data_IF_847970690083
#
_entry.id   IF_847970690083
#
_cell.length_a   1.000
_cell.length_b   1.000
_cell.length_c   1.000
_cell.angle_alpha   90.00
_cell.angle_beta   90.00
_cell.angle_gamma   90.00
#
_symmetry.space_group_name_H-M   'P 1'
#
loop_
_entity.id
_entity.type
_entity.pdbx_description
1 polymer ?
#
# COMPACT_ATOMS: atom_id res chain seq x y z
N UNK A 1 59.09 -5.35 -37.36
CA UNK A 1 57.49 -5.00 -37.71
C UNK A 1 56.19 -5.42 -37.27
N UNK A 2 55.92 -5.25 -35.59
CA UNK A 2 54.76 -5.32 -35.42
C UNK A 2 53.15 -4.82 -35.34
N UNK A 3 52.53 -5.02 -36.13
CA UNK A 3 50.80 -4.45 -36.19
C UNK A 3 50.57 -4.64 -34.91
N UNK A 4 49.94 -3.40 -34.06
CA UNK A 4 49.43 -3.53 -33.17
C UNK A 4 47.85 -3.26 -33.62
N UNK A 5 47.05 -4.17 -33.49
CA UNK A 5 45.24 -4.27 -33.32
C UNK A 5 44.87 -4.11 -32.47
N UNK A 6 43.83 -2.61 -32.16
CA UNK A 6 43.56 -2.43 -31.29
C UNK A 6 41.94 -2.32 -31.62
N UNK A 7 41.29 -3.73 -30.93
CA UNK A 7 39.48 -3.40 -31.56
C UNK A 7 39.10 -2.70 -30.01
N UNK A 8 38.33 -1.62 -30.50
CA UNK A 8 37.76 -0.64 -29.47
C UNK A 8 36.68 -1.98 -29.28
N UNK A 9 36.35 -2.22 -27.60
CA UNK A 9 34.82 -2.96 -27.73
C UNK A 9 33.79 -1.56 -27.43
N UNK A 10 32.90 -1.26 -28.59
CA UNK A 10 32.08 -0.66 -27.75
C UNK A 10 31.17 -1.41 -26.56
N UNK A 11 30.84 -0.71 -25.63
CA UNK A 11 29.83 -1.60 -24.50
C UNK A 11 28.76 -1.25 -25.01
N UNK A 12 27.71 -1.93 -25.65
CA UNK A 12 26.01 -0.98 -26.20
C UNK A 12 25.53 -1.47 -24.67
N UNK A 13 25.60 -0.21 -24.19
CA UNK A 13 24.41 -0.11 -22.99
C UNK A 13 23.15 0.23 -23.72
N UNK A 14 22.09 -0.38 -24.10
CA UNK A 14 21.11 -0.13 -24.50
C UNK A 14 19.81 -1.06 -24.54
N UNK A 15 20.09 -1.73 -23.40
CA UNK A 15 18.84 -3.11 -23.27
C UNK A 15 18.30 -1.74 -22.23
N UNK A 16 17.02 -1.08 -22.98
CA UNK A 16 16.02 -0.93 -22.79
C UNK A 16 14.81 -1.96 -22.57
N UNK A 17 14.59 -2.36 -21.52
CA UNK A 17 13.64 -3.30 -21.26
C UNK A 17 12.16 -3.12 -21.96
N UNK A 18 11.91 -4.52 -22.71
CA UNK A 18 10.80 -3.66 -23.55
C UNK A 18 9.69 -3.79 -22.55
N UNK A 19 8.63 -3.07 -22.16
CA UNK A 19 7.82 -2.71 -21.77
C UNK A 19 6.93 -3.77 -21.94
N UNK A 20 6.32 -5.15 -21.35
CA UNK A 20 5.20 -6.08 -21.40
C UNK A 20 4.19 -5.50 -22.09
N UNK A 21 3.93 -5.63 -23.18
CA UNK A 21 2.34 -5.59 -23.57
C UNK A 21 1.27 -5.95 -22.89
N UNK A 22 0.31 -5.21 -22.70
CA UNK A 22 -1.03 -5.82 -22.03
C UNK A 22 -1.63 -7.20 -22.21
N UNK A 23 -1.76 -8.06 -21.71
CA UNK A 23 -2.21 -9.66 -21.68
C UNK A 23 -3.91 -8.67 -22.24
N UNK A 24 -5.01 -9.90 -23.00
CA UNK A 24 -6.32 -9.71 -23.48
C UNK A 24 -7.02 -9.50 -22.02
N UNK A 25 -7.25 -8.02 -22.63
CA UNK A 25 -8.44 -8.04 -20.41
C UNK A 25 -9.26 -8.65 -20.21
N UNK A 26 -10.35 -9.12 -21.15
CA UNK A 26 -11.25 -10.46 -20.93
C UNK A 26 -10.21 -11.85 -20.24
N UNK A 27 -9.48 -12.61 -20.71
CA UNK A 27 -8.74 -13.12 -20.72
C UNK A 27 -7.74 -13.26 -18.70
N UNK A 28 -7.59 -11.95 -18.59
CA UNK A 28 -6.86 -11.89 -17.22
C UNK A 28 -7.88 -11.54 -16.56
N UNK A 29 -8.84 -11.21 -16.30
CA UNK A 29 -10.73 -11.49 -15.93
C UNK A 29 -11.11 -12.36 -15.44
N UNK A 30 -10.76 -12.86 -16.56
CA UNK A 30 -11.46 -14.84 -16.29
C UNK A 30 -10.37 -15.56 -15.90
N UNK A 31 -9.01 -15.38 -15.56
CA UNK A 31 -8.14 -16.26 -14.73
C UNK A 31 -8.34 -15.75 -13.35
N UNK A 32 -8.79 -14.19 -12.97
CA UNK A 32 -8.56 -13.97 -11.88
C UNK A 32 -10.11 -14.49 -11.32
N UNK A 33 -10.94 -14.35 -11.50
CA UNK A 33 -12.16 -15.13 -11.26
C UNK A 33 -11.99 -16.36 -10.98
N UNK A 34 -11.55 -17.34 -12.22
CA UNK A 34 -11.10 -18.57 -11.27
C UNK A 34 -10.64 -18.59 -9.85
N UNK A 35 -9.59 -17.61 -10.16
CA UNK A 35 -8.39 -17.49 -8.96
C UNK A 35 -9.38 -17.45 -7.31
N UNK A 36 -10.15 -16.62 -7.50
CA UNK A 36 -11.34 -16.18 -6.31
C UNK A 36 -12.44 -17.13 -6.01
N UNK A 37 -12.43 -17.63 -6.81
CA UNK A 37 -13.60 -18.74 -6.76
C UNK A 37 -13.15 -19.91 -6.17
N UNK A 38 -11.27 -19.95 -6.30
CA UNK A 38 -11.01 -21.32 -5.36
C UNK A 38 -10.04 -21.17 -3.66
N UNK A 39 -9.83 -19.55 -4.21
CA UNK A 39 -9.21 -18.91 -2.43
C UNK A 39 -10.04 -17.33 -1.93
N UNK A 40 -10.87 -17.48 -1.88
CA UNK A 40 -11.61 -16.37 -1.20
C UNK A 40 -11.51 -16.95 0.31
N UNK A 41 -11.66 -16.18 1.28
CA UNK A 41 -11.89 -16.56 2.75
C UNK A 41 -13.09 -15.67 3.67
N UNK A 42 -13.24 -16.26 4.31
CA UNK A 42 -14.40 -16.11 5.22
C UNK A 42 -13.68 -15.00 6.85
N UNK A 43 -13.06 -13.54 6.91
CA UNK A 43 -12.57 -13.51 7.66
C UNK A 43 -13.03 -13.39 9.09
N UNK A 44 -14.76 -13.77 9.13
CA UNK A 44 -15.52 -13.97 10.03
C UNK A 44 -15.22 -14.89 11.14
N UNK A 45 -15.00 -16.27 9.88
CA UNK A 45 -14.57 -17.17 10.37
C UNK A 45 -13.22 -18.22 10.50
N UNK A 46 -12.44 -17.68 9.50
CA UNK A 46 -11.09 -18.10 9.33
C UNK A 46 -9.70 -17.30 10.12
N UNK A 47 -10.31 -16.35 10.75
CA UNK A 47 -9.30 -15.33 11.97
C UNK A 47 -9.90 -16.52 13.51
N UNK A 48 -9.20 -16.43 13.96
CA UNK A 48 -9.37 -17.04 15.40
C UNK A 48 -9.76 -15.36 16.39
N UNK A 49 -10.67 -15.01 16.44
CA UNK A 49 -11.49 -14.09 16.79
C UNK A 49 -11.89 -14.58 18.81
N UNK A 50 -11.37 -15.39 18.81
CA UNK A 50 -11.83 -16.23 20.27
C UNK A 50 -10.35 -16.26 21.23
N UNK A 51 -9.42 -15.97 20.82
CA UNK A 51 -7.82 -16.56 21.82
C UNK A 51 -7.94 -14.63 22.05
N UNK A 52 -7.65 -14.47 23.39
CA UNK A 52 -7.70 -13.53 23.86
C UNK A 52 -6.40 -12.59 23.45
N UNK A 53 -6.37 -11.18 23.33
CA UNK A 53 -4.94 -10.41 22.96
C UNK A 53 -3.85 -10.81 23.79
N UNK A 54 -2.81 -10.98 24.00
CA UNK A 54 -1.73 -11.24 24.90
C UNK A 54 -1.15 -9.69 24.56
N UNK A 55 -1.09 -9.27 25.91
CA UNK A 55 -0.40 -8.03 26.57
C UNK A 55 1.28 -7.41 26.35
N UNK A 56 1.60 -8.24 26.32
CA UNK A 56 3.00 -8.54 26.19
C UNK A 56 3.37 -8.77 24.42
N UNK A 57 2.41 -9.08 23.65
CA UNK A 57 3.05 -9.17 22.34
C UNK A 57 2.60 -7.77 21.22
N UNK A 58 3.69 -7.42 20.73
CA UNK A 58 2.98 -6.51 19.49
C UNK A 58 2.51 -6.41 18.46
N UNK A 59 1.91 -5.20 17.79
CA UNK A 59 0.50 -5.54 17.08
C UNK A 59 1.61 -5.73 15.47
N UNK A 60 2.88 -5.26 15.43
CA UNK A 60 3.87 -5.32 14.20
C UNK A 60 5.23 -5.66 14.47
N UNK A 61 6.31 -6.14 13.80
CA UNK A 61 7.27 -6.40 14.16
C UNK A 61 8.22 -5.07 14.53
N UNK A 62 8.94 -5.27 15.84
CA UNK A 62 9.29 -4.50 16.10
C UNK A 62 9.78 -3.13 15.99
N UNK A 63 11.19 -3.75 15.02
CA UNK A 63 12.00 -2.97 14.43
C UNK A 63 10.95 -2.34 12.81
N UNK A 64 9.30 -2.48 12.76
CA UNK A 64 8.78 -1.49 11.79
C UNK A 64 8.03 -0.32 12.49
N UNK A 65 8.20 -0.17 14.12
CA UNK A 65 7.90 0.94 14.66
C UNK A 65 8.21 2.17 14.08
N UNK A 66 7.49 3.26 13.80
CA UNK A 66 8.15 4.62 13.69
C UNK A 66 9.05 5.45 14.48
N UNK A 67 9.08 4.71 15.52
CA UNK A 67 10.51 5.14 16.72
C UNK A 67 11.35 4.13 16.67
N UNK A 68 11.30 2.62 16.15
CA UNK A 68 12.45 1.87 16.29
C UNK A 68 13.78 2.67 15.90
N UNK A 69 14.94 2.63 17.09
CA UNK A 69 15.93 2.83 17.29
C UNK A 69 16.41 4.38 17.12
N UNK A 70 14.86 5.17 17.89
CA UNK A 70 15.39 6.13 18.69
C UNK A 70 15.54 6.04 20.15
N UNK A 71 16.33 7.59 20.69
CA UNK A 71 16.32 7.41 21.95
C UNK A 71 14.96 7.40 23.14
N UNK A 72 14.16 8.16 22.34
CA UNK A 72 12.32 7.29 22.74
C UNK A 72 12.13 6.07 23.15
N UNK A 73 12.50 5.49 21.72
CA UNK A 73 12.20 4.04 21.72
C UNK A 73 12.94 3.40 22.61
N UNK A 74 14.35 3.46 23.36
CA UNK A 74 15.19 3.27 24.26
C UNK A 74 15.02 3.18 25.27
N UNK A 75 14.08 4.38 25.60
CA UNK A 75 13.53 4.93 27.21
C UNK A 75 12.52 3.56 27.76
N UNK A 76 11.21 3.57 26.67
CA UNK A 76 10.39 2.84 26.81
C UNK A 76 10.42 1.07 27.58
N UNK A 77 9.72 1.23 28.04
CA UNK A 77 9.47 0.02 28.58
C UNK A 77 9.00 -1.27 27.49
N UNK A 78 8.90 -2.69 27.58
CA UNK A 78 8.60 -3.71 26.66
C UNK A 78 7.26 -3.72 26.60
N UNK A 79 6.40 -2.98 27.61
CA UNK A 79 5.07 -3.68 27.54
C UNK A 79 4.62 -1.59 26.91
N UNK A 80 5.37 -0.66 26.73
CA UNK A 80 5.08 0.81 26.35
C UNK A 80 5.05 0.45 25.27
N UNK A 81 5.94 0.20 24.24
CA UNK A 81 6.66 -0.33 23.03
C UNK A 81 5.56 -1.64 22.65
N UNK A 82 5.05 -2.13 22.84
CA UNK A 82 3.90 -3.58 22.94
C UNK A 82 2.72 -2.54 22.59
N UNK A 83 1.79 -1.82 23.57
CA UNK A 83 1.19 -0.63 23.08
C UNK A 83 1.28 -0.11 22.18
N UNK A 84 2.55 0.92 21.71
CA UNK A 84 2.85 1.56 20.48
C UNK A 84 2.76 0.83 19.65
N UNK A 85 3.38 -0.44 18.91
CA UNK A 85 3.21 -1.07 18.25
C UNK A 85 1.92 -1.95 17.76
N UNK A 86 1.14 -2.01 18.80
CA UNK A 86 -0.72 -2.32 18.69
C UNK A 86 -1.43 -1.29 17.95
N UNK A 87 -1.30 0.05 18.32
CA UNK A 87 -1.80 1.01 18.29
C UNK A 87 -1.46 1.71 16.71
N UNK A 88 -0.01 1.53 16.49
CA UNK A 88 0.53 1.60 15.17
C UNK A 88 -0.14 0.56 14.27
N UNK A 89 -0.45 -0.75 14.25
CA UNK A 89 -1.15 -1.74 13.11
C UNK A 89 -1.97 -1.43 13.71
N UNK A 90 -3.45 -0.82 14.55
CA UNK A 90 -4.43 -0.46 13.90
C UNK A 90 -4.82 1.08 13.24
N UNK A 91 -3.71 2.03 13.47
CA UNK A 91 -3.50 2.96 12.74
C UNK A 91 -3.47 2.62 10.93
N UNK A 92 -2.03 2.04 10.87
CA UNK A 92 -2.29 1.06 9.28
C UNK A 92 -3.57 0.65 8.89
N UNK A 93 -4.23 -0.31 9.65
CA UNK A 93 -5.46 -0.98 9.44
C UNK A 93 -6.47 0.17 9.17
N UNK A 94 -6.33 0.97 9.74
CA UNK A 94 -7.52 2.12 9.88
C UNK A 94 -7.40 2.98 8.06
N UNK A 95 -6.35 3.00 7.99
CA UNK A 95 -5.51 3.42 6.62
C UNK A 95 -5.90 2.78 5.61
N UNK A 96 -5.76 1.49 5.84
CA UNK A 96 -5.97 0.49 4.83
C UNK A 96 -7.62 0.73 4.87
N UNK A 97 -8.59 0.59 5.85
CA UNK A 97 -10.07 1.01 5.72
C UNK A 97 -10.50 2.13 4.81
N UNK A 98 -10.03 3.03 5.03
CA UNK A 98 -10.28 4.74 4.20
C UNK A 98 -10.02 4.50 2.88
N UNK A 99 -8.73 3.54 2.62
CA UNK A 99 -8.20 3.60 1.59
C UNK A 99 -9.47 2.82 0.34
N UNK A 100 -9.59 1.54 1.18
CA UNK A 100 -10.83 1.00 0.60
C UNK A 100 -11.69 0.92 0.40
N UNK A 101 -12.56 2.28 1.27
CA UNK A 101 -13.65 3.04 0.32
C UNK A 101 -13.12 3.75 -0.49
N UNK A 102 -12.34 4.46 -0.65
CA UNK A 102 -12.10 5.19 -1.86
C UNK A 102 -12.10 4.08 -3.21
N UNK A 103 -11.26 3.45 -2.70
CA UNK A 103 -11.57 2.59 -4.41
C UNK A 103 -12.41 1.80 -5.04
N UNK A 104 -12.97 1.48 -3.32
CA UNK A 104 -14.58 0.88 -3.72
C UNK A 104 -15.42 1.81 -4.61
N UNK A 105 -15.29 3.04 -4.29
CA UNK A 105 -16.17 3.71 -4.80
C UNK A 105 -15.86 4.39 -6.27
N UNK A 106 -14.12 4.38 -6.04
CA UNK A 106 -13.84 4.74 -8.13
C UNK A 106 -14.02 3.38 -8.88
N UNK A 107 -13.75 2.40 -8.39
CA UNK A 107 -14.12 1.03 -9.10
C UNK A 107 -15.45 1.02 -9.59
N UNK A 108 -16.55 0.98 -8.53
CA UNK A 108 -17.82 1.08 -9.00
C UNK A 108 -17.95 2.04 -10.29
N UNK A 109 -17.37 3.53 -9.74
CA UNK A 109 -17.36 4.63 -10.94
C UNK A 109 -16.98 4.21 -12.09
N UNK A 110 -15.99 3.51 -12.32
CA UNK A 110 -14.90 2.99 -13.33
C UNK A 110 -15.67 1.98 -14.24
N UNK A 111 -16.75 0.89 -13.58
CA UNK A 111 -17.22 0.25 -14.51
C UNK A 111 -18.84 0.39 -14.68
N UNK A 112 -19.41 1.34 -13.68
CA UNK A 112 -20.83 1.46 -13.87
C UNK A 112 -21.67 2.07 -15.30
N UNK A 113 -21.08 2.23 -16.17
CA UNK A 113 -21.13 2.49 -17.79
C UNK A 113 -20.46 1.10 -18.82
N UNK A 114 -19.88 0.05 -18.17
CA UNK A 114 -19.54 -0.88 -18.63
C UNK A 114 -20.35 -2.41 -19.08
N UNK A 115 -20.71 -2.93 -20.06
CA UNK A 115 -21.07 -3.99 -20.07
C UNK A 115 -21.35 -5.35 -18.81
N UNK A 116 -22.31 -5.51 -17.97
CA UNK A 116 -22.12 -6.35 -17.02
C UNK A 116 -22.05 -7.46 -17.05
N UNK A 117 -21.73 -7.97 -18.29
CA UNK A 117 -21.36 -9.30 -18.86
C UNK A 117 -20.16 -9.48 -19.66
N UNK A 118 -19.12 -8.25 -19.35
CA UNK A 118 -17.51 -9.00 -19.49
C UNK A 118 -17.01 -9.30 -18.50
N UNK A 119 -16.16 -10.24 -18.29
CA UNK A 119 -15.27 -10.56 -17.33
C UNK A 119 -14.84 -9.61 -16.34
N UNK A 120 -14.11 -8.61 -16.86
CA UNK A 120 -13.47 -7.36 -16.19
C UNK A 120 -14.59 -6.91 -15.38
N UNK A 121 -15.79 -6.60 -15.91
CA UNK A 121 -16.48 -5.99 -14.69
C UNK A 121 -16.99 -6.83 -13.95
N UNK A 122 -17.13 -7.72 -14.12
CA UNK A 122 -17.30 -9.16 -12.78
C UNK A 122 -16.08 -9.38 -11.81
N UNK A 123 -15.39 -9.45 -12.23
CA UNK A 123 -13.86 -9.31 -11.38
C UNK A 123 -13.58 -7.94 -10.62
N UNK A 124 -14.15 -6.59 -11.38
CA UNK A 124 -14.30 -5.68 -10.66
C UNK A 124 -14.60 -5.79 -9.53
N UNK A 125 -16.32 -6.23 -9.62
CA UNK A 125 -17.17 -6.56 -8.55
C UNK A 125 -16.81 -7.14 -7.76
N UNK A 126 -15.75 -8.43 -8.19
CA UNK A 126 -15.43 -9.26 -6.63
C UNK A 126 -14.60 -8.32 -6.28
N UNK A 127 -13.38 -7.76 -6.90
CA UNK A 127 -12.57 -7.08 -6.09
C UNK A 127 -13.23 -6.22 -4.85
N UNK A 128 -14.43 -5.00 -5.32
CA UNK A 128 -15.07 -4.81 -4.22
C UNK A 128 -15.71 -5.18 -3.20
N UNK A 129 -16.39 -6.99 -3.47
CA UNK A 129 -17.08 -7.69 -2.80
C UNK A 129 -15.78 -7.78 -1.48
N UNK A 130 -14.28 -8.64 -1.42
CA UNK A 130 -13.50 -8.34 -1.09
C UNK A 130 -12.72 -7.39 -0.41
N UNK A 131 -12.69 -5.90 -0.63
CA UNK A 131 -12.80 -5.19 -0.21
C UNK A 131 -13.51 -4.49 1.14
N UNK A 132 -14.76 -4.93 0.70
CA UNK A 132 -15.73 -4.82 1.98
C UNK A 132 -15.65 -6.14 3.05
N UNK A 133 -15.43 -6.82 2.63
CA UNK A 133 -14.34 -8.05 3.68
C UNK A 133 -13.55 -7.75 4.42
N UNK A 134 -12.69 -6.85 3.68
CA UNK A 134 -11.48 -6.55 4.17
C UNK A 134 -11.40 -5.36 5.01
N UNK A 135 -11.91 -4.26 4.77
CA UNK A 135 -12.67 -3.36 5.47
C UNK A 135 -13.21 -3.53 7.00
N UNK A 136 -13.89 -4.84 7.11
CA UNK A 136 -14.89 -5.46 8.62
C UNK A 136 -13.96 -6.06 8.89
N UNK A 137 -12.91 -6.59 8.50
CA UNK A 137 -12.06 -7.53 8.90
C UNK A 137 -10.80 -6.42 10.06
N UNK A 138 -10.56 -5.66 9.00
CA UNK A 138 -9.01 -4.62 9.93
C UNK A 138 -10.29 -4.11 10.78
N UNK A 139 -11.54 -3.64 10.71
CA UNK A 139 -12.45 -3.07 12.29
C UNK A 139 -12.17 -3.97 13.24
N UNK A 140 -12.78 -5.42 12.92
CA UNK A 140 -12.80 -6.08 13.90
C UNK A 140 -11.21 -6.00 14.48
N UNK A 141 -10.39 -5.99 13.78
CA UNK A 141 -8.75 -6.01 14.54
C UNK A 141 -8.45 -5.10 15.09
N UNK A 142 -8.80 -3.47 14.96
CA UNK A 142 -8.73 -2.65 15.94
C UNK A 142 -9.54 -3.13 16.88
N UNK A 143 -10.70 -3.30 17.10
CA UNK A 143 -11.18 -4.01 17.96
C UNK A 143 -10.93 -4.18 19.08
N UNK A 144 -10.44 -5.97 18.18
CA UNK A 144 -9.70 -7.02 19.20
C UNK A 144 -8.67 -6.45 20.03
N UNK A 145 -7.71 -5.76 19.11
CA UNK A 145 -6.21 -4.61 19.69
C UNK A 145 -6.82 -3.73 20.73
N UNK A 146 -8.01 -3.79 21.27
CA UNK A 146 -8.44 -2.07 22.23
C UNK A 146 -8.05 -0.93 21.63
N UNK A 147 -8.13 -1.04 20.28
CA UNK A 147 -7.17 0.44 19.92
C UNK A 147 -8.58 1.09 18.78
N UNK A 148 -8.45 2.32 18.98
CA UNK A 148 -9.51 3.02 18.10
C UNK A 148 -8.93 2.70 16.70
N UNK A 149 -9.90 3.26 15.51
CA UNK A 149 -10.07 3.24 14.20
C UNK A 149 -9.50 4.58 13.99
N UNK A 150 -8.31 4.78 13.44
CA UNK A 150 -7.20 6.04 13.48
C UNK A 150 -7.79 6.35 12.04
N UNK A 151 -9.08 7.49 12.14
CA UNK A 151 -9.52 8.19 10.85
C UNK A 151 -8.50 9.36 10.27
N UNK A 152 -8.30 9.67 9.15
CA UNK A 152 -7.91 10.89 8.53
C UNK A 152 -8.76 12.30 9.28
N UNK A 153 -7.24 13.17 9.25
CA UNK A 153 -8.46 14.44 9.62
C UNK A 153 -9.15 15.24 8.48
N UNK A 154 -10.10 16.02 8.85
CA UNK A 154 -10.99 16.66 7.73
C UNK A 154 -10.46 16.99 6.69
N UNK A 155 -9.57 17.83 6.58
CA UNK A 155 -8.75 17.99 5.42
C UNK A 155 -8.41 17.27 4.13
N UNK A 156 -7.28 15.67 4.98
CA UNK A 156 -7.49 14.96 4.44
C UNK A 156 -8.50 14.02 3.38
N UNK A 157 -9.88 14.09 4.43
CA UNK A 157 -10.83 13.58 3.85
C UNK A 157 -11.46 14.53 2.86
N UNK A 158 -11.40 15.69 2.39
CA UNK A 158 -11.94 16.54 1.98
C UNK A 158 -11.24 16.47 0.35
N UNK A 159 -9.71 15.99 0.42
CA UNK A 159 -8.62 15.47 -0.58
C UNK A 159 -9.46 13.91 -0.89
N UNK A 160 -9.38 13.36 -0.30
CA UNK A 160 -9.76 12.25 -0.75
C UNK A 160 -10.79 12.03 -1.26
N UNK A 161 -11.97 12.79 -0.92
CA UNK A 161 -13.62 12.73 -1.83
C UNK A 161 -13.39 13.48 -3.19
N UNK A 162 -12.35 14.58 -3.05
CA UNK A 162 -11.99 15.37 -4.23
C UNK A 162 -10.75 14.26 -5.53
N UNK A 163 -10.30 13.30 -4.71
CA UNK A 163 -9.33 12.39 -5.52
C UNK A 163 -10.38 11.64 -6.47
N UNK A 164 -11.14 11.11 -5.42
CA UNK A 164 -12.31 10.00 -5.35
C UNK A 164 -13.04 10.17 -6.95
N UNK A 165 -13.43 11.46 -7.00
CA UNK A 165 -14.81 11.75 -7.48
C UNK A 165 -13.81 12.37 -9.03
N UNK A 166 -12.89 12.62 -8.83
CA UNK A 166 -12.12 13.15 -9.74
C UNK A 166 -10.97 12.43 -10.65
N UNK A 167 -10.33 11.08 -10.21
CA UNK A 167 -9.38 10.65 -10.85
C UNK A 167 -9.99 9.69 -11.96
N UNK A 168 -8.95 9.39 -12.64
CA UNK A 168 -9.28 8.99 -13.91
C UNK A 168 -8.50 7.60 -13.77
N UNK A 169 -9.15 6.27 -15.49
CA UNK A 169 -8.60 5.34 -14.73
C UNK A 169 -6.72 5.03 -14.26
N UNK A 170 -6.38 5.75 -14.71
CA UNK A 170 -4.66 5.48 -14.57
C UNK A 170 -4.57 5.54 -13.03
N UNK A 171 -5.64 7.08 -12.51
CA UNK A 171 -5.20 7.30 -11.18
C UNK A 171 -5.84 6.31 -10.47
N UNK A 172 -6.85 5.75 -10.75
CA UNK A 172 -7.34 4.43 -10.25
C UNK A 172 -6.46 3.42 -10.09
N UNK A 173 -6.02 2.92 -10.97
CA UNK A 173 -5.05 1.68 -10.60
C UNK A 173 -3.77 1.86 -10.43
N UNK A 174 -3.26 3.54 -10.46
CA UNK A 174 -2.09 3.43 -9.66
C UNK A 174 -1.98 3.64 -8.45
N UNK A 175 -2.97 4.21 -7.72
CA UNK A 175 -3.46 4.28 -6.89
C UNK A 175 -3.42 3.32 -6.08
N UNK A 176 -4.71 2.25 -6.31
CA UNK A 176 -4.65 0.74 -5.74
C UNK A 176 -3.53 0.62 -5.34
N UNK A 177 -2.36 0.32 -6.94
CA UNK A 177 -1.40 -0.43 -6.74
C UNK A 177 -0.06 0.24 -5.74
N UNK A 178 -0.34 1.32 -5.53
CA UNK A 178 0.50 2.25 -4.59
C UNK A 178 0.37 1.65 -2.90
N UNK A 179 -0.94 1.43 -2.98
CA UNK A 179 -1.40 1.37 -1.25
C UNK A 179 -1.16 -0.28 -0.83
N UNK A 180 -1.66 -1.02 -2.24
CA UNK A 180 -1.84 -2.34 -1.48
C UNK A 180 -0.16 -2.80 -1.44
N UNK A 181 0.38 -2.22 -2.35
CA UNK A 181 2.33 -3.14 -2.36
C UNK A 181 2.95 -2.47 -1.22
N UNK A 182 2.52 -1.56 -0.79
CA UNK A 182 2.97 -0.92 0.28
C UNK A 182 2.34 -1.84 1.91
N UNK A 183 1.12 -2.05 1.84
CA UNK A 183 0.60 -2.80 3.29
C UNK A 183 0.85 -4.27 2.90
N UNK A 184 1.14 -4.63 1.21
CA UNK A 184 1.62 -6.08 1.51
C UNK A 184 3.40 -6.47 1.63
N UNK A 185 3.80 -5.61 1.51
CA UNK A 185 5.27 -5.19 2.35
C UNK A 185 5.25 -5.63 3.96
N UNK A 186 4.70 -4.84 4.28
CA UNK A 186 4.44 -4.55 5.75
C UNK A 186 4.03 -5.66 6.35
N UNK A 187 2.80 -6.14 5.87
CA UNK A 187 1.92 -7.44 6.22
C UNK A 187 2.40 -8.67 5.88
N UNK A 188 3.53 -9.15 4.87
CA UNK A 188 4.12 -10.68 4.33
C UNK A 188 5.36 -10.70 5.69
N UNK A 189 5.64 -9.33 5.92
CA UNK A 189 7.22 -9.55 7.13
C UNK A 189 6.09 -9.53 8.49
N UNK A 190 4.92 -9.19 9.38
CA UNK A 190 3.88 -9.10 9.99
C UNK A 190 3.94 -10.84 10.06
N UNK A 191 3.23 -11.32 9.36
CA UNK A 191 2.54 -12.60 8.86
C UNK A 191 3.62 -13.41 9.70
N UNK A 192 4.97 -13.58 9.33
CA UNK A 192 6.12 -14.32 9.41
C UNK A 192 6.75 -14.04 10.87
N UNK A 193 6.24 -13.10 11.53
CA UNK A 193 6.85 -13.06 12.87
C UNK A 193 5.93 -13.12 14.02
N UNK A 194 6.53 -14.38 14.83
CA UNK A 194 6.18 -15.57 15.79
C UNK A 194 5.58 -14.33 17.26
N UNK A 195 6.55 -13.25 17.31
CA UNK A 195 6.19 -12.44 18.49
C UNK A 195 5.02 -11.56 18.01
N UNK A 196 4.70 -10.85 16.79
CA UNK A 196 3.41 -10.45 16.51
C UNK A 196 1.87 -11.56 17.10
N UNK A 197 0.82 -10.76 17.37
CA UNK A 197 0.20 -11.20 17.97
C UNK A 197 -0.72 -12.58 16.75
N UNK A 198 -1.29 -12.79 17.46
CA UNK A 198 -1.37 -14.41 16.45
C UNK A 198 -2.92 -14.28 15.74
N UNK A 199 -4.04 -13.41 15.86
CA UNK A 199 -4.78 -13.30 14.97
C UNK A 199 -4.61 -11.84 13.83
N UNK A 200 -3.65 -11.48 14.34
CA UNK A 200 -2.97 -10.00 13.38
C UNK A 200 -2.66 -10.72 12.31
N UNK A 201 -1.55 -11.85 12.42
CA UNK A 201 -0.69 -12.47 11.77
C UNK A 201 -2.19 -13.36 10.80
N UNK A 202 -3.15 -13.74 11.58
CA UNK A 202 -4.08 -14.27 10.58
C UNK A 202 -4.63 -13.25 9.15
N UNK A 203 -4.70 -12.00 9.64
CA UNK A 203 -5.68 -11.21 8.91
C UNK A 203 -4.66 -10.58 8.24
N UNK A 204 -3.60 -10.56 8.43
CA UNK A 204 -2.46 -9.82 7.26
C UNK A 204 -2.18 -11.19 6.23
N UNK A 205 -2.48 -12.45 7.02
CA UNK A 205 -2.32 -14.00 5.92
C UNK A 205 -3.36 -13.43 5.00
N UNK A 206 -4.71 -13.35 5.46
CA UNK A 206 -5.86 -12.84 4.64
C UNK A 206 -5.90 -11.93 3.52
N UNK A 207 -5.55 -10.91 4.09
CA UNK A 207 -5.38 -9.92 3.17
C UNK A 207 -3.99 -10.12 2.09
N UNK A 208 -2.93 -10.26 2.02
CA UNK A 208 -1.89 -10.78 1.52
C UNK A 208 -2.01 -11.55 0.23
N UNK A 209 -2.92 -12.52 0.28
CA UNK A 209 -3.07 -13.71 0.05
C UNK A 209 -4.06 -13.20 -1.34
N UNK A 210 -5.20 -12.54 -0.60
CA UNK A 210 -6.51 -11.91 -1.29
C UNK A 210 -6.13 -10.65 -2.46
N UNK A 211 -5.24 -9.83 -1.96
CA UNK A 211 -4.48 -8.40 -2.61
C UNK A 211 -3.30 -8.92 -3.84
N UNK A 212 -2.93 -10.61 -3.75
CA UNK A 212 -1.89 -10.98 -5.18
C UNK A 212 -2.92 -10.65 -6.37
N UNK A 213 -4.38 -10.79 -6.38
CA UNK A 213 -5.04 -11.02 -7.44
C UNK A 213 -5.43 -9.54 -7.89
N UNK A 214 -5.54 -8.81 -6.39
CA UNK A 214 -6.00 -7.37 -6.78
C UNK A 214 -4.54 -6.39 -7.61
N UNK A 215 -3.77 -6.67 -6.47
CA UNK A 215 -2.23 -5.91 -7.38
C UNK A 215 -2.26 -6.55 -8.87
N UNK A 216 -2.48 -7.78 -9.02
CA UNK A 216 -2.14 -8.07 -10.32
C UNK A 216 -3.34 -7.31 -11.61
N UNK A 217 -4.16 -7.03 -11.01
CA UNK A 217 -5.17 -6.80 -11.79
C UNK A 217 -5.40 -5.13 -12.32
N UNK A 218 -5.11 -4.64 -10.99
CA UNK A 218 -4.44 -3.37 -10.97
C UNK A 218 -3.21 -3.11 -12.23
N UNK A 219 -2.26 -3.12 -11.75
CA UNK A 219 -1.40 -3.46 -12.93
C UNK A 219 -1.35 -3.85 -14.54
N UNK A 220 -1.92 -4.84 -14.73
CA UNK A 220 -2.48 -5.08 -16.21
C UNK A 220 -3.19 -4.28 -16.27
N UNK A 221 -4.44 -3.13 -15.92
CA UNK A 221 -5.42 -2.03 -16.32
C UNK A 221 -4.43 -0.92 -16.43
N UNK A 222 -3.34 -0.47 -15.07
CA UNK A 222 -3.10 0.66 -15.40
C UNK A 222 -1.73 0.58 -16.64
N UNK A 223 -1.67 -0.29 -17.18
CA UNK A 223 -0.40 -0.57 -18.06
C UNK A 223 -1.67 -0.27 -19.42
N UNK A 224 -2.63 -0.77 -19.42
CA UNK A 224 -3.58 -0.71 -20.70
C UNK A 224 -3.96 0.76 -20.42
N UNK A 225 -4.15 1.76 -19.45
CA UNK A 225 -4.63 2.76 -19.51
C UNK A 225 -3.41 3.88 -19.92
N UNK A 226 -2.34 3.35 -19.56
CA UNK A 226 -1.35 4.14 -19.72
C UNK A 226 -1.24 4.33 -20.70
N UNK A 227 -0.98 3.19 -22.12
CA UNK A 227 -0.94 2.77 -23.61
C UNK A 227 -2.22 3.78 -23.93
N UNK A 228 -3.40 4.49 -23.54
CA UNK A 228 -3.86 5.42 -24.23
C UNK A 228 -3.98 6.71 -23.68
N UNK A 229 -3.17 6.86 -22.71
CA UNK A 229 -3.19 8.20 -22.57
C UNK A 229 -2.05 9.04 -23.23
N UNK A 230 -2.32 10.65 -23.45
CA UNK A 230 -1.67 11.48 -24.04
C UNK A 230 -0.36 11.80 -23.00
N UNK A 231 0.92 12.49 -23.40
CA UNK A 231 2.01 13.20 -22.55
C UNK A 231 1.38 13.97 -21.51
N UNK A 232 0.86 15.02 -21.63
CA UNK A 232 -0.04 15.66 -20.83
C UNK A 232 -0.98 15.12 -19.69
N UNK A 233 -2.00 14.14 -20.12
CA UNK A 233 -2.38 13.49 -19.16
C UNK A 233 -1.67 12.61 -18.25
N UNK A 234 -0.36 11.68 -18.43
CA UNK A 234 0.43 11.33 -17.62
C UNK A 234 0.71 11.60 -16.91
N UNK A 235 1.70 13.01 -17.12
CA UNK A 235 2.10 14.07 -15.97
C UNK A 235 1.64 14.05 -15.37
N UNK A 236 -0.29 15.08 -15.83
CA UNK A 236 -0.83 15.31 -14.72
C UNK A 236 -0.95 14.16 -13.99
N UNK A 237 -1.46 13.32 -13.95
CA UNK A 237 -1.59 11.80 -13.40
C UNK A 237 -1.05 11.58 -12.51
N UNK A 238 0.76 11.65 -13.17
CA UNK A 238 1.65 11.45 -12.26
C UNK A 238 1.82 12.24 -11.02
N UNK A 239 1.65 14.07 -10.89
CA UNK A 239 1.70 14.27 -9.83
C UNK A 239 0.82 14.37 -8.99
N UNK A 240 -0.50 14.23 -9.60
CA UNK A 240 -1.81 13.86 -8.78
C UNK A 240 -1.68 12.57 -7.85
N UNK A 241 -1.11 11.44 -8.36
CA UNK A 241 -0.65 10.39 -7.82
C UNK A 241 0.06 10.51 -6.78
N UNK A 242 1.61 11.08 -6.60
CA UNK A 242 2.54 11.53 -5.86
C UNK A 242 1.67 12.13 -5.14
N UNK A 243 0.75 13.18 -5.25
CA UNK A 243 0.40 13.93 -3.86
C UNK A 243 -0.70 12.96 -3.11
N UNK A 244 -1.34 12.17 -3.70
CA UNK A 244 -2.56 11.11 -3.04
C UNK A 244 -1.77 10.22 -2.34
N UNK A 245 -0.23 9.52 -2.97
CA UNK A 245 0.93 8.63 -2.60
C UNK A 245 1.57 9.17 -1.03
N UNK A 246 1.91 10.45 -0.68
CA UNK A 246 2.42 11.00 0.10
C UNK A 246 1.56 11.19 1.39
N UNK A 247 1.08 11.75 0.57
CA UNK A 247 -1.04 11.59 1.76
C UNK A 247 -0.72 10.37 2.23
N UNK A 248 -1.06 9.98 1.84
CA UNK A 248 -1.50 8.28 2.49
C UNK A 248 -0.46 7.62 3.33
N UNK A 249 1.22 8.20 2.98
CA UNK A 249 1.98 7.39 3.67
C UNK A 249 2.00 7.99 4.82
N UNK A 250 1.59 9.49 5.43
CA UNK A 250 2.04 10.44 6.14
C UNK A 250 0.81 10.35 7.04
N UNK A 251 0.11 9.59 6.78
CA UNK A 251 -1.29 8.78 7.66
C UNK A 251 -0.78 7.52 8.36
N UNK A 252 0.44 6.60 7.82
CA UNK A 252 0.54 5.55 8.17
C UNK A 252 0.75 5.58 9.66
N UNK A 253 0.85 5.82 10.61
CA UNK A 253 1.06 6.44 11.81
C UNK A 253 0.17 7.59 12.15
N UNK A 254 -0.55 7.35 13.03
CA UNK A 254 -1.48 8.32 13.57
C UNK A 254 -0.84 9.08 14.67
N UNK A 255 -0.59 9.99 15.16
CA UNK A 255 -0.13 10.87 16.25
C UNK A 255 -0.58 10.85 17.74
N UNK A 256 -1.79 10.14 17.93
CA UNK A 256 -2.27 9.72 18.55
C UNK A 256 -1.93 8.40 19.27
N UNK A 257 -1.03 7.24 18.18
CA UNK A 257 -0.56 6.36 18.75
C UNK A 257 0.67 6.91 19.66
N UNK A 258 1.05 7.66 19.99
CA UNK A 258 2.27 7.87 20.98
C UNK A 258 1.42 8.64 22.17
N UNK A 259 0.67 9.23 22.03
CA UNK A 259 -0.39 9.55 23.07
C UNK A 259 -1.26 7.93 23.75
N UNK A 260 -1.19 7.19 23.29
CA UNK A 260 -1.72 5.99 24.11
C UNK A 260 -0.60 5.27 24.42
N UNK A 261 0.82 5.11 24.14
CA UNK A 261 1.97 4.60 24.79
C UNK A 261 2.39 5.74 25.85
N UNK A 262 2.03 6.54 26.41
CA UNK A 262 2.10 7.85 27.25
C UNK A 262 3.06 8.81 26.76
N UNK A 263 3.31 9.00 25.54
CA UNK A 263 4.66 9.49 25.30
C UNK A 263 3.82 11.09 24.75
N UNK A 264 4.82 12.68 24.81
CA UNK A 264 4.22 13.75 24.41
C UNK A 264 4.33 13.41 22.54
N UNK A 265 3.32 13.93 22.26
CA UNK A 265 2.71 13.73 20.61
C UNK A 265 3.49 14.82 19.90
N UNK A 266 4.27 15.43 20.19
CA UNK A 266 4.78 16.51 19.37
C UNK A 266 6.11 15.88 19.45
N UNK A 267 6.90 15.62 20.58
CA UNK A 267 7.92 15.09 20.42
C UNK A 267 8.49 13.81 19.94
N UNK A 268 7.47 12.75 19.97
CA UNK A 268 7.69 11.77 19.63
C UNK A 268 6.88 11.59 17.78
N UNK A 269 6.00 12.40 17.48
CA UNK A 269 6.50 13.12 16.50
C UNK A 269 7.45 13.17 15.39
N UNK A 270 8.08 14.51 16.14
CA UNK A 270 9.20 15.10 15.48
C UNK A 270 10.53 14.13 15.45
N UNK A 271 10.23 12.68 16.06
CA UNK A 271 11.38 11.82 16.69
C UNK A 271 10.68 10.83 15.04
N UNK A 272 9.74 10.88 15.47
CA UNK A 272 9.85 9.72 13.63
C UNK A 272 9.65 10.64 12.74
N UNK A 273 9.06 11.67 12.50
CA UNK A 273 9.67 12.24 11.22
C UNK A 273 11.10 12.55 10.93
N UNK A 274 12.33 12.55 12.31
CA UNK A 274 13.48 12.72 11.74
C UNK A 274 14.39 11.36 11.71
N UNK A 275 13.06 10.26 11.93
CA UNK A 275 13.69 8.87 12.00
C UNK A 275 14.26 8.26 10.86
N UNK A 276 15.70 8.30 10.56
CA UNK A 276 16.40 7.54 9.25
C UNK A 276 15.66 5.96 9.19
N UNK A 277 15.61 5.48 10.68
CA UNK A 277 15.22 4.40 10.21
C UNK A 277 13.70 4.19 9.48
N UNK A 278 12.77 4.89 10.35
CA UNK A 278 11.83 5.02 9.69
C UNK A 278 11.62 5.55 8.01
N UNK A 279 12.15 6.29 7.62
CA UNK A 279 11.85 6.78 6.64
C UNK A 279 12.91 5.45 5.47
N UNK A 280 14.17 4.85 5.78
CA UNK A 280 14.14 3.49 5.11
C UNK A 280 13.19 2.47 5.14
N UNK A 281 12.16 2.13 6.48
CA UNK A 281 11.28 1.65 6.34
C UNK A 281 9.88 1.58 5.34
N UNK A 282 9.85 3.20 5.10
CA UNK A 282 8.74 3.25 4.43
C UNK A 282 9.16 3.35 2.57
N UNK A 283 10.42 3.62 2.35
CA UNK A 283 11.36 3.88 0.91
C UNK A 283 11.34 2.05 0.39
N UNK A 284 11.67 0.87 1.73
CA UNK A 284 11.66 -0.47 1.55
C UNK A 284 9.90 -0.70 1.18
N UNK A 285 9.31 -0.23 1.90
CA UNK A 285 8.05 -1.21 1.48
C UNK A 285 7.23 -0.41 0.19
N UNK A 286 7.59 0.68 -0.24
CA UNK A 286 7.42 1.47 -1.52
C UNK A 286 8.42 0.81 -2.45
N UNK A 287 9.23 -0.35 -2.62
CA UNK A 287 10.34 -0.14 -3.20
C UNK A 287 9.69 -0.91 -4.92
N UNK A 288 9.01 -2.09 -4.62
CA UNK A 288 8.46 -2.51 -5.34
C UNK A 288 7.69 -1.68 -6.66
N UNK A 289 6.10 -0.80 -6.06
CA UNK A 289 5.66 0.06 -6.67
C UNK A 289 6.26 1.18 -7.10
N UNK A 290 7.37 1.37 -6.53
CA UNK A 290 8.10 2.47 -7.22
C UNK A 290 9.24 2.21 -8.34
N UNK A 291 9.71 1.05 -8.30
CA UNK A 291 10.42 0.64 -9.58
C UNK A 291 9.15 -0.07 -10.81
N UNK A 292 7.53 -0.27 -10.62
CA UNK A 292 6.93 -0.24 -11.55
C UNK A 292 6.50 0.90 -11.87
N UNK A 293 6.49 1.72 -11.22
CA UNK A 293 6.23 3.67 -11.86
C UNK A 293 7.10 3.99 -12.56
N UNK A 294 8.62 3.88 -12.44
CA UNK A 294 9.69 4.14 -13.27
C UNK A 294 9.72 2.95 -14.24
N UNK A 295 9.08 2.23 -14.46
CA UNK A 295 9.09 1.54 -15.76
C UNK A 295 7.97 1.80 -16.42
N UNK A 296 6.89 2.01 -15.93
CA UNK A 296 5.45 2.79 -16.59
C UNK A 296 6.10 4.23 -16.82
N UNK A 297 7.28 5.02 -16.76
CA UNK A 297 7.06 6.24 -17.01
C UNK A 297 6.24 7.32 -15.54
N UNK A 298 5.54 7.14 -14.80
CA UNK A 298 5.15 7.75 -14.55
C UNK A 298 5.85 8.67 -12.76
N UNK A 299 7.40 8.22 -13.22
CA UNK A 299 8.57 8.90 -12.37
C UNK A 299 8.86 10.10 -13.22
N UNK A 300 8.56 9.98 -14.52
CA UNK A 300 9.17 10.81 -15.53
C UNK A 300 8.46 12.68 -15.08
N UNK A 301 7.61 12.62 -14.55
CA UNK A 301 7.40 14.09 -14.14
C UNK A 301 8.23 14.51 -12.60
N UNK A 302 9.15 15.49 -12.89
CA UNK A 302 10.11 16.40 -12.29
C UNK A 302 9.42 16.50 -10.91
N UNK A 303 8.37 17.15 -10.60
CA UNK A 303 7.00 17.26 -9.57
C UNK A 303 7.21 16.24 -8.87
N UNK A 304 6.70 15.13 -9.42
CA UNK A 304 6.45 13.77 -8.83
C UNK A 304 7.66 13.14 -8.30
N UNK A 305 8.56 13.10 -8.63
CA UNK A 305 9.97 13.03 -8.25
C UNK A 305 10.05 13.08 -6.70
N UNK A 306 10.12 14.75 -6.77
CA UNK A 306 10.18 15.27 -5.74
C UNK A 306 9.36 15.73 -4.58
N UNK A 307 8.19 14.88 -4.92
CA UNK A 307 7.29 14.66 -3.78
C UNK A 307 7.36 13.10 -2.99
N UNK A 308 7.85 12.80 -3.93
CA UNK A 308 8.20 11.17 -3.10
C UNK A 308 9.66 11.07 -2.59
N UNK A 309 10.79 11.04 -3.69
CA UNK A 309 11.80 11.93 -2.25
C UNK A 309 11.78 12.27 -1.30
N UNK A 310 10.96 13.46 -1.15
CA UNK A 310 10.34 14.34 0.34
C UNK A 310 9.76 13.13 1.11
N UNK A 311 8.81 12.71 0.60
CA UNK A 311 7.69 11.51 1.08
C UNK A 311 9.14 10.55 1.72
N UNK A 312 10.43 10.15 1.18
CA UNK A 312 10.82 9.03 1.87
C UNK A 312 10.41 8.06 1.08
N UNK A 313 9.96 8.07 0.19
CA UNK A 313 9.45 6.84 -0.91
C UNK A 313 10.06 5.92 -1.58
N UNK A 314 10.53 7.19 -2.17
CA UNK A 314 11.55 6.96 -3.46
C UNK A 314 13.25 7.72 -2.72
N UNK A 315 13.98 6.71 -2.87
CA UNK A 315 15.38 7.12 -3.36
C UNK A 315 15.88 6.92 -4.44
N UNK A 316 15.62 7.85 -5.15
CA UNK A 316 16.14 7.75 -7.14
C UNK A 316 17.80 7.72 -7.47
#
# INVERSE_FOLDING_TARGET
>A
MALTDTSLVRSDTSRKSAVRQPVEREEIARRLLRSSAKASFDPLVEVDWQTPMDPAKPGLPWHRSSLYGTSLWDSMSDADRATLTRHEAASIASVGIWFELILISMLTRHVYELDAKSEHVQYALTEIADECRHSVMFAKMCEKLECPAYGPGHKTHALGRFFRATSRPVEIFAAALFVEEILDALQREAVKDEDVQPFVRDVMHIHVVEEARHMRYASEELRRQLAKASAPVKWACSVRLAIASATAASHLVHPRCYAAAGLDISEAKLAADNNPHWRATKAWAARKVMADFEELGLLDAAPARRIYQRAGLWVG
#
